data_IF_942720542040
#
_entry.id   IF_942720542040
#
_cell.length_a   1.000
_cell.length_b   1.000
_cell.length_c   1.000
_cell.angle_alpha   90.00
_cell.angle_beta   90.00
_cell.angle_gamma   90.00
#
_symmetry.space_group_name_H-M   'P 1'
#
loop_
_entity.id
_entity.type
_entity.pdbx_description
1 polymer ?
#
# COMPACT_ATOMS: atom_id res chain seq x y z
N UNK A 1 -7.18 -6.42 -12.78
CA UNK A 1 -7.02 -4.98 -12.37
C UNK A 1 -6.82 -4.96 -11.32
N UNK A 2 -6.96 -5.36 -10.38
CA UNK A 2 -6.15 -5.07 -9.08
C UNK A 2 -4.77 -5.28 -9.19
N UNK A 3 -4.08 -5.73 -9.82
CA UNK A 3 -2.60 -5.84 -10.42
C UNK A 3 -2.27 -4.76 -10.66
N UNK A 4 -2.51 -3.87 -11.30
CA UNK A 4 -2.11 -2.59 -11.64
C UNK A 4 -2.87 -1.41 -10.91
N UNK A 5 -3.82 -1.93 -9.66
CA UNK A 5 -4.19 -0.67 -8.64
C UNK A 5 -3.21 -0.59 -7.08
N UNK A 6 -2.47 -2.03 -7.29
CA UNK A 6 -1.82 -2.32 -6.12
C UNK A 6 -0.40 -1.13 -5.66
N UNK A 7 -0.19 -0.61 -7.08
CA UNK A 7 1.08 0.28 -6.83
C UNK A 7 0.89 1.59 -6.66
N UNK A 8 -0.52 1.88 -6.53
CA UNK A 8 -1.20 3.47 -6.08
C UNK A 8 -1.02 3.71 -4.78
N UNK A 9 0.08 2.62 -4.19
CA UNK A 9 0.12 3.46 -2.75
C UNK A 9 -1.02 3.16 -2.02
N UNK A 10 -0.96 2.97 -0.65
CA UNK A 10 -1.62 2.53 0.61
C UNK A 10 -1.62 3.80 1.66
N UNK A 11 -2.52 4.11 2.45
CA UNK A 11 -2.68 5.01 3.84
C UNK A 11 -3.14 4.74 4.68
N UNK A 12 -2.16 4.64 6.03
CA UNK A 12 -3.09 4.32 7.27
C UNK A 12 -2.99 5.32 8.35
N UNK A 13 -4.15 5.38 8.70
CA UNK A 13 -3.88 5.94 10.37
C UNK A 13 -3.91 4.79 11.36
N UNK A 14 -3.16 5.37 12.27
CA UNK A 14 -2.79 3.85 13.47
C UNK A 14 -2.08 5.04 14.68
N UNK A 15 -1.76 4.05 15.63
CA UNK A 15 -1.41 4.58 16.69
C UNK A 15 0.27 3.65 17.45
N UNK A 16 1.23 4.04 17.79
CA UNK A 16 2.06 3.89 18.58
C UNK A 16 1.93 4.01 19.94
N UNK A 17 2.59 2.41 20.39
CA UNK A 17 2.73 2.43 21.57
C UNK A 17 4.42 2.62 22.54
N UNK A 18 5.23 2.71 23.16
CA UNK A 18 6.32 2.90 23.52
C UNK A 18 5.97 2.20 25.11
N UNK A 19 7.29 1.52 25.33
CA UNK A 19 6.94 0.91 26.63
C UNK A 19 7.19 -0.72 26.94
N UNK A 20 6.68 -1.57 25.64
CA UNK A 20 7.11 -2.88 25.38
C UNK A 20 6.84 -3.31 23.74
N UNK A 21 7.50 -4.26 23.74
CA UNK A 21 7.09 -4.65 22.30
C UNK A 21 6.39 -6.40 22.20
N UNK A 22 5.99 -7.05 21.56
CA UNK A 22 5.12 -8.09 21.77
C UNK A 22 5.75 -8.97 20.16
N UNK A 23 5.21 -10.24 20.66
CA UNK A 23 5.42 -11.23 19.38
C UNK A 23 4.92 -11.15 18.01
N UNK A 24 4.13 -10.30 17.48
CA UNK A 24 2.98 -9.85 16.42
C UNK A 24 3.25 -8.66 15.85
N UNK A 25 4.17 -7.82 16.74
CA UNK A 25 4.26 -6.56 16.96
C UNK A 25 3.34 -5.47 16.80
N UNK A 26 2.06 -5.92 17.38
CA UNK A 26 1.03 -5.50 17.60
C UNK A 26 0.54 -5.78 18.53
N UNK A 27 -0.72 -5.06 19.48
CA UNK A 27 -1.04 -4.99 20.43
C UNK A 27 -1.86 -6.47 20.74
N UNK A 28 -1.81 -7.78 19.98
CA UNK A 28 -2.55 -9.13 19.89
C UNK A 28 -1.69 -9.72 20.40
N UNK A 29 0.03 -9.84 19.94
CA UNK A 29 1.05 -10.82 20.67
C UNK A 29 1.15 -10.60 22.26
N UNK A 30 2.12 -11.23 22.96
CA UNK A 30 2.43 -11.67 24.26
C UNK A 30 3.80 -10.65 24.00
N UNK A 31 3.99 -10.57 25.55
CA UNK A 31 5.20 -9.09 25.26
C UNK A 31 6.44 -9.88 25.45
N UNK A 32 7.30 -9.71 24.87
CA UNK A 32 8.56 -10.10 24.52
C UNK A 32 9.81 -9.69 25.20
N UNK A 33 9.12 -7.86 25.11
CA UNK A 33 10.30 -7.05 25.91
C UNK A 33 9.64 -5.98 26.22
N UNK A 34 10.32 -5.38 27.69
CA UNK A 34 9.48 -4.26 28.12
C UNK A 34 10.80 -3.24 29.03
N UNK A 35 10.33 -2.07 27.86
CA UNK A 35 11.16 -1.50 29.50
C UNK A 35 10.54 0.33 29.71
N UNK A 36 10.45 0.53 30.83
CA UNK A 36 9.39 1.69 31.29
C UNK A 36 9.92 3.29 30.75
N UNK A 37 8.94 3.84 29.94
CA UNK A 37 9.18 5.37 29.86
C UNK A 37 8.83 5.86 31.33
N UNK A 38 10.18 6.65 31.88
CA UNK A 38 10.22 6.61 32.97
C UNK A 38 9.89 8.81 32.82
N UNK A 39 10.05 9.20 32.28
CA UNK A 39 9.28 10.40 31.55
C UNK A 39 9.44 10.65 30.39
N UNK A 40 8.05 11.54 30.34
CA UNK A 40 7.37 11.57 28.65
C UNK A 40 8.03 12.26 27.65
N UNK A 41 8.98 11.32 26.50
CA UNK A 41 9.28 12.41 25.73
C UNK A 41 8.73 13.19 24.57
N UNK A 42 9.70 14.36 24.46
CA UNK A 42 8.94 15.60 23.87
C UNK A 42 8.43 15.23 22.06
N UNK A 43 7.39 15.85 21.61
CA UNK A 43 6.66 16.21 20.44
C UNK A 43 7.88 16.02 19.62
N UNK A 44 8.98 16.82 19.66
CA UNK A 44 10.12 17.36 18.64
C UNK A 44 10.84 15.97 18.53
N UNK A 45 11.29 15.18 19.51
CA UNK A 45 11.74 13.93 19.53
C UNK A 45 11.02 12.84 18.49
N UNK A 46 9.69 12.89 18.75
CA UNK A 46 8.56 11.72 17.96
C UNK A 46 8.81 12.21 16.64
N UNK A 47 8.43 13.41 16.31
CA UNK A 47 8.17 13.98 15.48
C UNK A 47 9.93 13.97 14.29
N UNK A 48 11.08 13.93 15.09
CA UNK A 48 12.11 13.89 14.04
C UNK A 48 12.46 12.46 14.02
N UNK A 49 12.06 11.30 14.86
CA UNK A 49 11.93 10.02 14.57
C UNK A 49 11.48 9.38 13.74
N UNK A 50 10.17 10.00 13.30
CA UNK A 50 9.43 9.55 12.57
C UNK A 50 9.40 10.06 11.00
N UNK A 51 10.81 11.35 10.91
CA UNK A 51 10.87 11.83 9.77
C UNK A 51 12.05 11.21 9.25
N UNK A 52 13.13 10.27 10.08
CA UNK A 52 14.16 9.68 9.41
C UNK A 52 13.72 8.54 8.94
N UNK A 53 12.38 7.88 9.64
CA UNK A 53 11.38 6.85 8.14
C UNK A 53 10.73 7.08 7.47
N UNK A 54 11.10 8.33 7.11
CA UNK A 54 10.79 8.81 5.51
C UNK A 54 11.57 8.50 4.57
N UNK A 55 11.26 8.42 3.15
CA UNK A 55 11.91 7.77 1.84
C UNK A 55 11.86 6.27 1.52
N UNK A 56 13.14 5.77 0.91
CA UNK A 56 13.31 4.68 0.90
C UNK A 56 14.27 3.65 2.35
N UNK A 57 13.37 2.67 2.42
CA UNK A 57 13.69 2.32 4.13
C UNK A 57 13.97 0.58 3.99
N UNK A 58 14.88 -0.11 4.80
CA UNK A 58 15.22 -1.48 5.03
C UNK A 58 14.20 -2.05 6.03
N UNK A 59 13.14 -2.71 5.93
CA UNK A 59 12.56 -3.70 6.74
C UNK A 59 12.81 -4.63 6.67
N UNK A 60 12.62 -5.49 7.80
CA UNK A 60 12.48 -7.07 8.04
C UNK A 60 11.16 -7.36 8.35
N UNK A 61 10.47 -8.20 7.32
CA UNK A 61 9.15 -8.65 7.99
C UNK A 61 9.21 -9.16 8.96
N UNK A 62 7.75 -9.14 9.66
CA UNK A 62 7.42 -9.44 11.03
C UNK A 62 7.09 -11.14 10.66
N UNK A 63 7.55 -12.04 12.08
CA UNK A 63 7.17 -13.07 11.68
C UNK A 63 5.94 -14.24 10.95
N UNK A 64 4.93 -12.78 12.08
CA UNK A 64 3.01 -13.33 11.46
C UNK A 64 3.13 -12.83 10.00
N UNK A 65 3.44 -12.32 9.03
CA UNK A 65 3.72 -12.17 7.55
C UNK A 65 3.47 -13.46 7.14
N UNK A 66 2.97 -12.85 5.33
CA UNK A 66 2.63 -13.81 4.58
C UNK A 66 3.97 -14.19 3.56
N UNK A 67 4.83 -13.42 3.92
CA UNK A 67 6.01 -13.55 2.91
C UNK A 67 6.41 -15.27 3.11
N UNK A 68 7.04 -15.29 1.67
CA UNK A 68 7.59 -17.12 1.87
C UNK A 68 8.85 -16.97 2.25
N UNK A 69 9.70 -17.65 2.54
CA UNK A 69 10.78 -18.34 2.70
C UNK A 69 10.94 -20.14 2.70
N UNK A 70 11.88 -20.24 1.59
CA UNK A 70 11.98 -22.15 1.43
C UNK A 70 10.33 -22.50 1.30
N UNK A 71 9.75 -21.87 0.66
CA UNK A 71 8.49 -22.62 0.48
C UNK A 71 7.50 -22.19 1.41
N UNK A 72 7.70 -22.11 2.38
CA UNK A 72 7.17 -21.54 3.97
C UNK A 72 6.87 -20.36 4.04
N UNK A 73 5.44 -20.20 4.36
CA UNK A 73 4.95 -18.30 5.28
C UNK A 73 6.03 -18.48 6.46
N UNK A 74 6.13 -17.37 6.97
CA UNK A 74 6.81 -16.83 8.27
C UNK A 74 5.74 -17.20 9.41
N UNK A 75 4.41 -16.93 8.97
CA UNK A 75 3.93 -17.29 10.20
C UNK A 75 3.23 -18.42 10.36
N UNK A 76 3.88 -19.48 9.37
CA UNK A 76 4.38 -21.11 9.78
C UNK A 76 4.64 -21.01 10.45
N UNK A 77 5.88 -20.99 9.88
CA UNK A 77 6.89 -20.88 10.58
C UNK A 77 7.05 -20.05 12.71
N UNK A 78 6.21 -19.23 12.37
CA UNK A 78 6.24 -18.67 13.96
C UNK A 78 5.19 -19.68 14.52
N UNK A 79 4.18 -20.16 14.47
CA UNK A 79 3.24 -20.86 14.74
C UNK A 79 4.01 -22.31 15.00
N UNK A 80 4.89 -23.30 14.26
CA UNK A 80 5.54 -24.37 15.04
C UNK A 80 6.59 -23.95 15.66
N UNK A 81 7.20 -22.75 16.34
CA UNK A 81 8.32 -22.36 17.12
C UNK A 81 9.53 -22.86 16.42
N UNK A 82 9.26 -22.94 14.65
CA UNK A 82 10.75 -23.02 14.34
C UNK A 82 11.36 -21.54 13.78
N UNK A 83 12.78 -21.00 14.17
CA UNK A 83 13.46 -20.25 13.96
C UNK A 83 14.20 -20.10 12.18
N UNK A 84 13.63 -18.67 11.38
CA UNK A 84 13.96 -18.94 10.12
C UNK A 84 14.66 -17.18 10.01
N UNK A 85 15.72 -17.45 8.67
CA UNK A 85 16.44 -16.38 8.92
C UNK A 85 15.20 -15.26 8.07
N UNK A 86 15.00 -14.38 8.56
CA UNK A 86 14.00 -13.38 7.87
C UNK A 86 14.79 -12.07 6.69
N UNK A 87 13.95 -12.47 5.54
CA UNK A 87 14.91 -11.40 4.07
C UNK A 87 14.64 -10.03 4.76
N UNK A 88 15.77 -9.24 4.08
CA UNK A 88 15.59 -7.82 4.16
C UNK A 88 14.85 -6.98 2.68
N UNK A 89 13.92 -6.49 3.67
CA UNK A 89 13.02 -5.68 2.05
C UNK A 89 13.23 -4.20 2.13
N UNK A 90 13.23 -3.59 0.93
CA UNK A 90 13.08 -2.19 0.60
C UNK A 90 11.54 -1.96 0.91
N UNK A 91 10.92 -0.78 1.22
CA UNK A 91 9.35 -0.08 1.73
C UNK A 91 9.90 1.29 1.52
N UNK A 92 9.19 1.73 0.44
CA UNK A 92 9.08 3.21 0.39
C UNK A 92 7.97 3.73 1.17
N UNK A 93 8.47 4.81 1.93
CA UNK A 93 7.42 5.72 2.53
C UNK A 93 7.50 6.85 2.00
N UNK A 94 6.35 7.25 1.63
CA UNK A 94 6.21 8.68 0.97
C UNK A 94 5.80 9.87 1.96
N UNK A 95 5.20 9.74 3.42
CA UNK A 95 4.90 10.48 4.37
C UNK A 95 4.91 9.55 5.66
N UNK A 96 4.95 9.83 6.93
CA UNK A 96 4.80 9.69 8.22
C UNK A 96 4.61 10.64 9.39
N UNK A 97 3.65 11.26 9.70
CA UNK A 97 3.34 12.53 10.53
C UNK A 97 2.38 11.87 11.36
N UNK A 98 2.95 12.43 12.62
CA UNK A 98 1.85 12.91 13.99
C UNK A 98 0.85 13.12 13.67
N UNK A 99 -0.63 12.88 14.10
CA UNK A 99 -2.07 13.36 14.33
C UNK A 99 -2.45 13.17 15.28
N UNK A 100 -2.24 13.22 16.58
CA UNK A 100 -2.11 13.79 17.62
C UNK A 100 -1.23 14.04 18.64
N UNK A 101 -1.27 14.80 19.71
CA UNK A 101 -0.84 14.75 20.91
C UNK A 101 -0.21 13.70 21.96
N UNK A 102 0.99 13.73 22.18
CA UNK A 102 1.68 12.22 22.68
C UNK A 102 1.08 12.23 24.50
N UNK A 103 0.38 11.44 24.08
CA UNK A 103 -0.11 10.71 25.51
C UNK A 103 0.79 9.65 26.50
N UNK A 104 1.42 10.41 27.68
CA UNK A 104 1.72 9.48 28.39
C UNK A 104 1.23 9.30 29.73
N UNK A 105 1.23 7.80 29.74
CA UNK A 105 0.65 7.09 30.66
C UNK A 105 1.50 6.71 32.13
N UNK A 106 1.44 7.11 33.45
CA UNK A 106 2.01 7.27 34.29
C UNK A 106 2.13 5.96 34.69
N UNK A 107 1.05 5.11 34.63
CA UNK A 107 0.55 3.74 35.53
C UNK A 107 1.07 2.84 35.06
N UNK A 108 1.00 2.99 33.33
CA UNK A 108 1.15 1.66 32.70
C UNK A 108 2.70 2.24 32.61
N UNK A 109 3.44 3.31 32.50
CA UNK A 109 5.16 3.57 32.21
C UNK A 109 4.86 3.64 30.48
N UNK A 110 3.86 3.92 29.77
CA UNK A 110 4.26 3.88 28.35
C UNK A 110 3.73 5.35 27.80
N UNK A 111 4.10 5.73 26.64
CA UNK A 111 3.75 7.15 25.70
C UNK A 111 2.98 6.34 24.19
N UNK A 112 1.81 7.12 23.85
CA UNK A 112 1.48 6.52 22.73
C UNK A 112 0.59 8.04 21.68
N UNK A 113 0.91 7.41 20.43
CA UNK A 113 0.35 8.86 19.68
C UNK A 113 -0.39 8.50 18.50
N UNK A 114 -1.26 8.85 17.96
CA UNK A 114 -1.60 9.01 16.63
C UNK A 114 -0.65 8.89 15.56
N UNK A 115 -0.91 8.33 14.14
CA UNK A 115 0.08 8.68 13.24
C UNK A 115 -0.64 8.19 11.80
N UNK A 116 -0.47 8.99 10.96
CA UNK A 116 -0.81 8.92 9.30
C UNK A 116 0.08 8.59 9.06
N UNK A 117 0.34 7.45 7.99
CA UNK A 117 1.44 6.77 7.18
C UNK A 117 1.01 6.69 5.66
N UNK A 118 1.77 7.42 4.70
CA UNK A 118 1.67 6.70 3.13
C UNK A 118 2.53 6.46 2.35
N UNK A 119 2.44 5.10 2.10
CA UNK A 119 3.47 4.22 1.48
C UNK A 119 3.41 3.24 0.60
N UNK A 120 4.14 2.53 0.01
CA UNK A 120 4.61 1.64 -1.26
C UNK A 120 3.64 0.30 -0.57
N UNK A 121 3.71 -0.71 -1.62
CA UNK A 121 3.40 -1.93 -1.11
C UNK A 121 4.33 -2.58 -0.72
N UNK A 122 3.72 -3.58 0.07
CA UNK A 122 5.40 -4.22 0.83
C UNK A 122 5.45 -3.73 2.47
N UNK A 123 5.32 -2.78 2.68
CA UNK A 123 5.43 -2.40 3.74
C UNK A 123 4.71 -2.82 4.56
N UNK A 124 5.41 -2.90 6.15
CA UNK A 124 4.55 -3.48 7.26
C UNK A 124 4.95 -2.22 8.12
N UNK A 125 3.74 -1.55 8.48
CA UNK A 125 3.22 -0.78 9.63
C UNK A 125 3.35 -1.04 10.63
N UNK A 126 3.19 -2.50 11.28
CA UNK A 126 3.77 -3.03 12.44
C UNK A 126 5.14 -2.59 12.42
N UNK A 127 5.96 -3.19 11.57
CA UNK A 127 7.37 -3.04 11.66
C UNK A 127 7.88 -1.76 11.88
N UNK A 128 7.26 -0.87 11.02
CA UNK A 128 7.62 0.87 10.97
C UNK A 128 7.18 1.38 12.70
N UNK A 129 6.34 1.15 13.39
CA UNK A 129 5.93 1.63 14.35
C UNK A 129 7.14 0.65 15.72
N UNK A 130 7.48 -0.56 15.35
CA UNK A 130 8.72 -1.13 16.19
C UNK A 130 9.94 -0.27 15.87
N UNK A 131 10.10 -0.07 14.81
CA UNK A 131 11.72 0.61 14.41
C UNK A 131 11.36 2.07 14.75
N UNK A 132 10.52 2.56 14.60
CA UNK A 132 10.14 4.33 15.22
C UNK A 132 10.24 3.98 16.78
N UNK A 133 9.99 2.90 17.22
CA UNK A 133 10.16 2.95 18.85
C UNK A 133 11.41 2.42 19.02
N UNK A 134 12.45 1.90 18.36
CA UNK A 134 14.04 1.73 18.56
C UNK A 134 14.96 2.92 18.51
N UNK A 135 14.82 3.88 17.62
CA UNK A 135 15.13 5.41 16.95
C UNK A 135 15.08 5.94 18.17
N UNK A 136 13.68 5.55 19.07
CA UNK A 136 13.65 6.52 20.31
C UNK A 136 14.10 6.01 21.31
N UNK A 137 14.70 4.84 21.31
CA UNK A 137 15.31 3.62 22.40
C UNK A 137 14.64 2.98 23.29
N UNK A 138 12.94 2.80 22.61
CA UNK A 138 11.94 2.02 23.40
C UNK A 138 11.64 0.69 22.71
N UNK A 139 11.52 -0.95 23.49
CA UNK A 139 10.38 -0.93 22.87
C UNK A 139 8.98 -0.54 22.47
N UNK A 140 8.61 -1.05 21.66
CA UNK A 140 6.88 -0.51 20.72
C UNK A 140 6.65 -1.57 20.18
N UNK A 141 5.40 -1.23 19.84
CA UNK A 141 4.17 -2.35 19.00
C UNK A 141 3.01 -1.12 18.45
N UNK A 142 2.41 -1.58 17.26
CA UNK A 142 1.58 -1.04 17.16
C UNK A 142 0.19 -1.16 17.73
N UNK A 143 -0.26 -0.12 18.43
CA UNK A 143 -1.43 -0.56 19.52
C UNK A 143 -2.77 -0.50 18.24
N UNK A 144 -2.93 0.42 17.34
CA UNK A 144 -4.31 0.27 16.79
C UNK A 144 -3.85 0.44 15.14
N UNK A 145 -4.48 0.34 13.91
CA UNK A 145 -4.53 0.66 12.80
C UNK A 145 -5.56 0.62 12.26
N UNK A 146 -5.69 1.35 11.08
CA UNK A 146 -7.16 1.25 10.03
C UNK A 146 -6.47 1.24 8.63
N UNK A 147 -6.68 1.03 7.40
CA UNK A 147 -6.21 1.38 6.16
C UNK A 147 -7.34 2.75 6.20
N UNK A 148 -6.76 3.37 5.16
CA UNK A 148 -7.77 4.46 4.90
C UNK A 148 -8.04 5.09 3.55
N UNK A 149 -6.73 4.15 2.59
CA UNK A 149 -6.84 4.09 1.30
C UNK A 149 -5.73 3.19 0.62
N UNK A 150 -6.52 2.66 -0.34
CA UNK A 150 -5.44 1.56 -0.98
C UNK A 150 -5.95 1.31 -2.30
N UNK A 151 -5.31 1.16 -3.80
CA UNK A 151 -5.07 1.05 -4.83
C UNK A 151 -6.48 2.38 -5.78
N UNK A 152 -6.10 3.40 -5.04
CA UNK A 152 -6.74 4.63 -5.33
C UNK A 152 -7.95 5.10 -4.86
N UNK A 153 -8.06 4.12 -3.99
CA UNK A 153 -10.09 4.16 -3.20
C UNK A 153 -9.64 4.94 -1.83
N UNK A 154 -10.43 5.53 -1.39
CA UNK A 154 -10.52 5.73 0.29
C UNK A 154 -11.43 5.52 0.86
N UNK A 155 -11.20 5.24 2.24
CA UNK A 155 -12.53 4.24 3.32
C UNK A 155 -13.52 5.12 2.83
N UNK A 156 -13.49 7.01 2.63
CA UNK A 156 -15.06 7.19 2.34
C UNK A 156 -15.79 7.13 1.04
N UNK A 157 -15.13 6.01 0.62
CA UNK A 157 -15.84 5.89 -0.92
C UNK A 157 -16.43 4.82 -0.55
N UNK A 158 -16.18 3.25 0.33
CA UNK A 158 -16.42 2.19 0.40
C UNK A 158 -17.52 1.90 1.03
N UNK A 159 -18.10 1.15 1.18
CA UNK A 159 -19.21 0.58 1.58
C UNK A 159 -19.21 -0.73 2.48
N UNK A 160 -19.80 -0.79 3.50
CA UNK A 160 -19.81 -1.92 4.20
C UNK A 160 -20.52 -3.38 3.96
N UNK A 161 -19.94 -4.11 4.49
CA UNK A 161 -20.67 -5.50 3.82
C UNK A 161 -22.02 -5.64 4.35
N UNK A 162 -22.93 -4.86 5.18
CA UNK A 162 -24.45 -4.72 5.31
C UNK A 162 -24.77 -3.93 4.29
N UNK A 163 -24.40 -2.73 4.19
CA UNK A 163 -24.69 -1.90 2.82
C UNK A 163 -24.76 -2.51 1.09
N UNK A 164 -23.62 -3.65 1.06
CA UNK A 164 -23.61 -4.35 -0.25
C UNK A 164 -25.17 -5.34 -0.07
N UNK A 165 -25.21 -5.97 1.23
CA UNK A 165 -26.00 -7.18 1.40
C UNK A 165 -26.96 -6.78 0.92
N UNK A 166 -27.30 -5.02 1.28
CA UNK A 166 -28.70 -4.21 1.26
C UNK A 166 -29.33 -3.96 -0.20
N UNK A 167 -28.10 -3.67 -0.98
CA UNK A 167 -28.18 -3.58 -2.52
C UNK A 167 -27.83 -4.66 -2.97
N UNK A 168 -27.73 -5.53 -2.92
CA UNK A 168 -27.71 -7.05 -3.53
C UNK A 168 -29.20 -7.35 -3.48
N UNK A 169 -29.61 -7.43 -2.36
CA UNK A 169 -31.18 -7.94 -2.10
C UNK A 169 -32.49 -6.59 -2.63
N UNK A 170 -31.83 -5.47 -2.62
CA UNK A 170 -32.81 -4.18 -3.66
C UNK A 170 -32.74 -4.62 -5.35
N UNK A 171 -31.55 -5.49 -5.94
CA UNK A 171 -30.98 -5.28 -6.98
C UNK A 171 -30.68 -4.19 -7.55
N UNK A 172 -30.11 -3.41 -6.95
CA UNK A 172 -29.60 -2.39 -7.19
C UNK A 172 -27.92 -1.73 -7.20
N UNK A 173 -27.46 -3.24 -7.17
CA UNK A 173 -26.02 -2.89 -6.78
C UNK A 173 -25.02 -2.39 -7.43
N UNK A 174 -25.61 -2.27 -8.81
CA UNK A 174 -24.88 -1.97 -10.17
C UNK A 174 -24.88 -0.10 -10.17
N UNK A 175 -25.72 0.89 -8.72
CA UNK A 175 -25.64 1.84 -8.76
C UNK A 175 -24.51 2.10 -7.84
N UNK A 176 -23.81 1.36 -6.97
CA UNK A 176 -22.39 1.20 -6.68
C UNK A 176 -21.50 0.52 -7.11
N UNK A 177 -21.49 0.37 -7.88
CA UNK A 177 -19.85 -0.33 -9.15
C UNK A 177 -19.27 0.76 -9.56
N UNK A 178 -18.20 0.71 -9.25
CA UNK A 178 -17.21 2.20 -9.78
C UNK A 178 -17.01 1.66 -11.37
N UNK A 179 -16.95 2.06 -11.95
CA UNK A 179 -16.63 2.55 -13.51
C UNK A 179 -15.15 1.40 -13.31
N UNK A 180 -14.42 0.66 -14.58
CA UNK A 180 -13.30 -0.19 -14.44
C UNK A 180 -12.03 1.45 -14.95
N UNK A 181 -12.49 2.33 -15.30
CA UNK A 181 -11.88 3.64 -16.05
C UNK A 181 -11.08 3.85 -14.41
N UNK A 182 -12.06 4.01 -13.43
CA UNK A 182 -11.10 4.44 -11.87
C UNK A 182 -10.02 3.87 -11.42
N UNK A 183 -10.01 2.42 -11.69
CA UNK A 183 -8.40 1.09 -11.74
C UNK A 183 -7.48 1.90 -12.37
N UNK A 184 -7.53 2.70 -13.67
CA UNK A 184 -6.62 3.00 -14.15
C UNK A 184 -6.43 4.94 -14.45
N UNK A 185 -7.34 5.24 -13.54
CA UNK A 185 -6.91 7.15 -13.53
C UNK A 185 -5.11 7.60 -13.10
N UNK A 186 -4.22 6.32 -12.60
CA UNK A 186 -3.17 6.69 -12.33
C UNK A 186 -1.91 6.62 -13.85
N UNK A 187 -2.51 6.09 -14.68
CA UNK A 187 -1.82 5.97 -15.98
C UNK A 187 -2.12 7.18 -16.51
N UNK A 188 -1.03 7.51 -17.52
CA UNK A 188 -1.34 8.01 -19.06
C UNK A 188 -2.89 7.85 -19.44
N UNK A 189 -3.46 9.10 -19.87
CA UNK A 189 -4.62 8.83 -20.85
C UNK A 189 -4.22 8.78 -22.15
N UNK A 190 -4.17 7.61 -23.00
CA UNK A 190 -4.67 8.68 -24.59
C UNK A 190 -5.83 8.27 -25.19
N UNK A 191 -6.52 9.00 -25.88
CA UNK A 191 -7.38 9.24 -26.73
C UNK A 191 -7.60 8.64 -28.35
N UNK A 192 -8.12 7.48 -28.71
CA UNK A 192 -8.12 6.84 -29.93
C UNK A 192 -8.86 7.62 -31.01
N UNK A 193 -8.61 7.44 -32.11
CA UNK A 193 -9.27 8.10 -33.38
C UNK A 193 -9.69 6.44 -33.82
N UNK A 194 -10.83 6.26 -34.51
CA UNK A 194 -11.64 5.22 -34.97
C UNK A 194 -10.78 3.95 -35.32
N UNK A 195 -9.60 4.65 -36.24
CA UNK A 195 -8.59 3.41 -37.12
C UNK A 195 -7.65 3.11 -36.02
N UNK A 196 -7.04 3.92 -34.91
CA UNK A 196 -6.53 3.34 -33.64
C UNK A 196 -7.04 2.55 -33.11
N UNK A 197 -8.42 2.68 -32.99
CA UNK A 197 -9.59 1.30 -31.90
C UNK A 197 -9.09 0.53 -32.60
N UNK A 198 -9.79 0.14 -34.01
CA UNK A 198 -9.94 -0.85 -34.69
C UNK A 198 -8.45 -1.49 -34.40
N UNK A 199 -7.08 -1.07 -34.44
CA UNK A 199 -5.95 -1.67 -34.25
C UNK A 199 -5.59 -2.32 -32.70
N UNK A 200 -6.40 -1.39 -31.97
CA UNK A 200 -5.54 -1.55 -29.92
C UNK A 200 -7.14 -2.74 -29.65
N UNK A 201 -8.21 -2.89 -29.93
CA UNK A 201 -9.06 -3.86 -29.67
C UNK A 201 -8.51 -5.58 -30.18
N UNK A 202 -7.73 -5.39 -31.03
CA UNK A 202 -7.50 -6.55 -31.76
C UNK A 202 -6.44 -7.24 -30.97
N UNK A 203 -5.54 -6.44 -29.93
CA UNK A 203 -4.40 -6.09 -29.29
C UNK A 203 -3.30 -6.20 -30.93
N UNK A 204 -2.94 -5.54 -31.05
CA UNK A 204 -1.96 -4.89 -31.87
C UNK A 204 -1.02 -4.18 -31.77
N UNK A 205 0.39 -4.34 -32.08
CA UNK A 205 1.46 -3.53 -31.16
C UNK A 205 1.22 -2.04 -32.28
N UNK A 206 1.75 -1.66 -31.26
CA UNK A 206 1.88 0.47 -31.82
C UNK A 206 3.04 1.03 -32.19
N UNK A 207 3.62 1.62 -33.31
CA UNK A 207 3.99 2.56 -33.05
C UNK A 207 4.38 3.81 -32.43
N UNK A 208 4.95 4.21 -31.15
CA UNK A 208 5.24 5.47 -30.50
C UNK A 208 4.20 6.64 -31.34
N UNK A 209 4.51 6.56 -32.31
CA UNK A 209 4.42 7.81 -33.04
C UNK A 209 2.76 7.80 -33.92
N UNK A 210 2.31 6.85 -33.77
CA UNK A 210 0.57 6.43 -33.80
C UNK A 210 -0.08 6.92 -33.21
N UNK A 211 0.33 6.99 -31.82
CA UNK A 211 0.07 7.34 -30.56
C UNK A 211 0.32 8.74 -30.44
N UNK A 212 1.14 9.48 -31.16
CA UNK A 212 1.59 11.24 -30.99
C UNK A 212 2.02 11.13 -29.45
N UNK A 213 3.34 10.14 -29.02
CA UNK A 213 3.65 10.03 -28.39
C UNK A 213 5.45 10.22 -28.66
N UNK A 214 6.28 11.98 -27.99
CA UNK A 214 7.18 12.24 -28.03
C UNK A 214 8.48 11.12 -27.83
N UNK A 215 8.21 10.94 -26.66
CA UNK A 215 9.43 9.95 -25.90
C UNK A 215 8.53 8.55 -25.84
N UNK A 216 8.99 7.84 -25.19
CA UNK A 216 8.65 6.52 -24.62
C UNK A 216 8.15 6.40 -23.45
N UNK A 217 6.84 5.73 -22.82
CA UNK A 217 6.64 6.04 -21.22
C UNK A 217 7.33 4.98 -20.92
N UNK A 218 8.04 5.49 -19.39
CA UNK A 218 8.41 4.63 -18.63
C UNK A 218 7.81 3.36 -18.04
N UNK A 219 6.10 3.37 -17.95
CA UNK A 219 5.13 2.67 -17.55
C UNK A 219 4.22 2.46 -18.92
N UNK A 220 2.71 1.71 -17.89
CA UNK A 220 1.89 1.48 -18.51
C UNK A 220 1.42 2.88 -19.03
N UNK A 221 0.45 2.82 -20.30
CA UNK A 221 -0.07 4.14 -20.70
C UNK A 221 -2.09 3.71 -20.70
N UNK A 222 -2.78 4.33 -20.56
CA UNK A 222 -4.48 4.04 -20.72
C UNK A 222 -4.95 4.33 -22.02
N UNK A 223 -5.11 3.27 -22.86
CA UNK A 223 -6.06 4.07 -23.96
C UNK A 223 -7.40 3.69 -24.24
N UNK A 224 -7.70 4.90 -24.37
CA UNK A 224 -9.21 4.97 -24.23
C UNK A 224 -9.85 5.49 -25.23
N UNK A 225 -11.15 4.97 -26.04
CA UNK A 225 -12.50 5.62 -27.08
C UNK A 225 -13.84 5.51 -26.43
N UNK A 226 -13.94 6.78 -26.83
CA UNK A 226 -15.16 7.49 -26.71
C UNK A 226 -15.49 7.66 -24.81
N UNK A 227 -14.59 7.76 -24.35
CA UNK A 227 -14.15 7.88 -22.57
C UNK A 227 -14.11 6.36 -22.39
N UNK A 228 -14.06 5.58 -22.78
CA UNK A 228 -14.13 4.25 -21.83
C UNK A 228 -12.60 3.88 -22.59
N UNK A 229 -11.75 3.05 -21.42
CA UNK A 229 -10.52 2.40 -21.72
C UNK A 229 -10.60 1.15 -22.31
N UNK A 230 -9.56 1.31 -23.03
CA UNK A 230 -9.90 -0.15 -23.97
C UNK A 230 -8.94 -0.96 -23.85
N UNK A 231 -7.90 -0.30 -23.67
CA UNK A 231 -6.75 -1.70 -23.56
C UNK A 231 -5.08 -0.74 -22.54
N UNK A 232 -4.80 -1.11 -21.99
CA UNK A 232 -3.62 -0.93 -20.80
C UNK A 232 -2.21 -1.47 -21.78
N UNK A 233 -1.52 -0.41 -22.66
CA UNK A 233 -0.17 -0.74 -23.56
C UNK A 233 0.98 -0.51 -22.84
N UNK A 234 1.83 -1.03 -23.07
CA UNK A 234 3.83 -0.86 -22.34
C UNK A 234 4.44 -0.89 -23.14
N UNK A 235 5.96 -0.49 -23.03
CA UNK A 235 7.11 -0.33 -23.80
C UNK A 235 7.34 -1.98 -24.31
N UNK A 236 7.18 -2.02 -25.72
CA UNK A 236 8.20 -3.53 -26.25
C UNK A 236 9.08 -4.09 -25.43
N UNK A 237 9.54 -4.69 -24.84
CA UNK A 237 10.94 -5.12 -24.20
C UNK A 237 12.17 -5.16 -24.94
N UNK A 238 11.90 -5.39 -26.23
CA UNK A 238 12.70 -5.21 -27.28
C UNK A 238 13.18 -4.53 -28.51
N UNK A 239 12.06 -3.91 -28.38
CA UNK A 239 11.76 -2.52 -29.33
C UNK A 239 11.67 -0.95 -29.20
N UNK A 240 12.62 -0.63 -28.76
CA UNK A 240 12.46 0.51 -28.53
C UNK A 240 11.60 1.76 -29.14
N UNK A 241 10.52 1.71 -30.18
CA UNK A 241 9.86 2.36 -30.55
C UNK A 241 8.31 1.92 -30.55
N UNK A 242 7.98 0.87 -30.10
CA UNK A 242 6.75 -0.21 -30.16
C UNK A 242 6.34 0.07 -28.99
N UNK A 243 4.79 0.12 -28.70
CA UNK A 243 4.61 0.06 -27.71
C UNK A 243 3.30 -1.80 -27.77
N UNK A 244 3.46 -2.41 -27.23
CA UNK A 244 2.39 -3.85 -26.78
C UNK A 244 1.40 -3.61 -25.82
N UNK A 245 0.38 -4.35 -26.05
CA UNK A 245 -0.81 -4.37 -25.37
C UNK A 245 -0.27 -5.57 -23.85
N UNK A 246 -0.68 -5.19 -23.27
CA UNK A 246 -0.10 -5.20 -21.02
C UNK A 246 -1.50 -6.35 -21.33
N UNK A 247 -2.83 -5.33 -21.17
CA UNK A 247 -4.10 -5.97 -21.07
C UNK A 247 -5.22 -5.34 -22.03
N UNK A 248 -6.51 -5.92 -22.84
CA UNK A 248 -6.99 -5.53 -23.29
C UNK A 248 -8.71 -5.68 -22.89
N UNK A 249 -8.91 -4.76 -22.28
CA UNK A 249 -10.02 -4.74 -21.49
C UNK A 249 -12.06 -4.88 -22.28
N UNK A 250 -11.69 -3.94 -23.32
CA UNK A 250 -12.17 -4.44 -24.22
C UNK A 250 -12.29 -4.24 -25.70
N UNK A 251 -12.94 -5.39 -26.56
CA UNK A 251 -12.90 -5.54 -27.67
C UNK A 251 -14.18 -5.31 -28.79
N UNK A 252 -15.20 -5.33 -28.06
CA UNK A 252 -16.61 -5.21 -28.55
C UNK A 252 -16.76 -4.52 -29.67
#
# INVERSE_FOLDING_TARGET
MIEYMVDSGKTYEGEITLGFATTTEDVSGEIVEKKLVTAPLSTEQIDQAMAEMTGEITQIPPMFSAVKVNGKRLYEYARNGEEVERPQRKAMIYSFERTSEPIFNESAHTQSWRFKVVCGKGTYVRTLSVDTGKKLGYPAHMSDLTRTASGGLQAAQCLTLEEVAKQMAAETIDQCLLPIETAVEQFPRIDLSDELYQKVKNGMRLHKKELGIKAMPESLVALFYQNQVVSLYMPHPTHDKLLKPSKVLRNN
#
